data_IF_195757152181
#
_entry.id   IF_195757152181
#
_cell.length_a   1.000
_cell.length_b   1.000
_cell.length_c   1.000
_cell.angle_alpha   90.00
_cell.angle_beta   90.00
_cell.angle_gamma   90.00
#
_symmetry.space_group_name_H-M   'P 1'
#
loop_
_entity.id
_entity.type
_entity.pdbx_description
1 polymer ?
#
# COMPACT_ATOMS: atom_id res chain seq x y z
N UNK A 1 20.60 11.63 0.74
CA UNK A 1 20.43 10.86 -0.31
C UNK A 1 19.57 10.06 -0.03
N UNK A 2 18.17 10.48 -0.24
CA UNK A 2 17.22 9.37 -0.15
C UNK A 2 17.30 7.70 -0.95
N UNK A 3 17.47 7.08 -0.22
CA UNK A 3 17.97 5.77 -0.85
C UNK A 3 16.48 5.19 -1.09
N UNK A 4 16.63 5.14 -2.16
CA UNK A 4 14.58 4.85 -2.61
C UNK A 4 14.41 3.45 -2.91
N UNK A 5 13.93 2.97 -1.50
CA UNK A 5 13.89 1.61 -1.80
C UNK A 5 12.57 0.86 -2.70
N UNK A 6 12.50 1.58 -3.61
CA UNK A 6 11.57 0.84 -4.74
C UNK A 6 10.22 1.47 -4.52
N UNK A 7 9.67 2.21 -2.83
CA UNK A 7 8.54 2.77 -2.59
C UNK A 7 8.98 3.93 -1.82
N UNK A 8 7.81 4.21 -1.56
CA UNK A 8 7.75 5.27 0.11
C UNK A 8 6.40 5.28 0.31
N UNK A 9 6.66 4.74 2.25
CA UNK A 9 4.97 4.87 2.58
C UNK A 9 5.11 6.42 3.51
N UNK A 10 3.67 6.60 3.13
CA UNK A 10 3.19 7.80 4.14
C UNK A 10 1.80 7.66 4.90
N UNK A 11 1.75 8.40 5.70
CA UNK A 11 0.44 8.61 6.76
C UNK A 11 -0.52 9.77 6.06
N UNK A 12 -1.84 9.53 5.85
CA UNK A 12 -2.73 10.41 5.54
C UNK A 12 -3.63 10.36 6.31
N UNK A 13 -4.38 11.65 6.54
CA UNK A 13 -6.21 11.62 7.28
C UNK A 13 -7.04 11.19 5.99
N UNK A 14 -7.91 10.03 6.15
CA UNK A 14 -8.77 9.74 4.82
C UNK A 14 -9.22 10.51 4.34
N UNK A 15 -10.24 11.84 5.06
CA UNK A 15 -10.86 13.08 4.60
C UNK A 15 -10.06 13.70 3.55
N UNK A 16 -8.96 13.91 3.39
CA UNK A 16 -7.81 14.45 2.51
C UNK A 16 -6.99 13.44 1.60
N UNK A 17 -6.84 12.42 1.92
CA UNK A 17 -6.64 11.16 1.10
C UNK A 17 -7.92 11.28 -0.16
N UNK A 18 -9.41 11.09 -0.06
CA UNK A 18 -10.05 10.86 -0.76
C UNK A 18 -10.52 12.08 -1.31
N UNK A 19 -10.05 13.58 -0.73
CA UNK A 19 -10.02 15.02 -1.66
C UNK A 19 -9.14 14.79 -2.49
N UNK A 20 -7.95 14.49 -2.27
CA UNK A 20 -7.10 14.32 -3.37
C UNK A 20 -7.20 13.49 -4.32
N UNK A 21 -7.57 12.43 -3.89
CA UNK A 21 -7.48 11.33 -4.98
C UNK A 21 -8.75 10.93 -5.34
N UNK A 22 -9.58 11.34 -6.46
CA UNK A 22 -10.49 10.89 -6.82
C UNK A 22 -10.86 9.39 -7.24
N UNK A 23 -10.10 8.91 -7.60
CA UNK A 23 -9.70 7.46 -7.67
C UNK A 23 -9.70 6.30 -6.78
N UNK A 24 -9.80 6.94 -5.35
CA UNK A 24 -10.81 5.87 -4.39
C UNK A 24 -11.83 6.44 -3.82
N UNK A 25 -12.43 5.63 -3.81
CA UNK A 25 -13.82 5.59 -3.40
C UNK A 25 -13.66 5.48 -1.42
N UNK A 26 -14.68 6.22 -0.97
CA UNK A 26 -15.12 5.96 0.39
C UNK A 26 -15.26 4.33 1.49
N UNK A 27 -16.15 3.57 -0.09
CA UNK A 27 -16.41 2.43 0.33
C UNK A 27 -15.07 1.15 0.09
N UNK A 28 -14.41 1.56 -0.17
CA UNK A 28 -13.06 0.91 -0.37
C UNK A 28 -11.98 0.82 0.59
N UNK A 29 -11.91 2.02 1.34
CA UNK A 29 -11.31 2.70 2.85
C UNK A 29 -12.40 1.83 3.67
N UNK A 30 -13.43 2.25 4.03
CA UNK A 30 -14.10 1.36 4.32
C UNK A 30 -14.03 -0.19 4.77
N UNK A 31 -14.59 -0.72 3.37
CA UNK A 31 -14.28 -2.46 3.06
C UNK A 31 -12.65 -2.86 3.45
N UNK A 32 -11.74 -1.93 3.89
CA UNK A 32 -10.92 -2.10 4.33
C UNK A 32 -10.01 -2.22 5.67
N UNK A 33 -11.11 -1.77 6.04
CA UNK A 33 -10.92 -1.83 7.84
C UNK A 33 -11.40 -0.23 8.36
N UNK A 34 -11.38 0.49 7.39
CA UNK A 34 -11.80 2.08 7.73
C UNK A 34 -10.47 2.70 8.86
N UNK A 35 -10.86 3.56 9.74
CA UNK A 35 -9.66 4.85 10.20
C UNK A 35 -9.74 5.84 9.80
N UNK A 36 -9.66 6.65 10.81
CA UNK A 36 -9.42 8.55 10.45
C UNK A 36 -7.78 8.65 9.75
N UNK A 37 -7.07 7.51 9.73
CA UNK A 37 -5.58 7.85 9.22
C UNK A 37 -5.39 6.10 8.25
N UNK A 38 -5.25 6.69 6.95
CA UNK A 38 -4.79 5.52 6.40
C UNK A 38 -3.31 5.50 5.80
N UNK A 39 -2.67 4.46 5.52
CA UNK A 39 -1.35 4.49 4.92
C UNK A 39 -1.20 4.59 3.41
N UNK A 40 -0.28 5.40 2.81
CA UNK A 40 0.02 5.49 1.44
C UNK A 40 0.88 5.09 0.92
N UNK A 41 1.09 3.58 0.15
CA UNK A 41 2.43 2.74 -0.52
C UNK A 41 2.16 3.63 -1.61
N UNK A 42 2.94 4.27 -2.47
CA UNK A 42 3.46 4.74 -3.40
C UNK A 42 4.94 3.81 -4.01
N UNK A 43 4.80 2.94 -5.12
CA UNK A 43 5.54 2.20 -5.76
C UNK A 43 6.48 2.88 -6.93
N UNK A 44 7.60 3.21 -6.82
CA UNK A 44 7.97 4.04 -7.44
C UNK A 44 8.96 3.42 -8.53
N UNK A 45 9.62 1.77 -7.99
CA UNK A 45 10.51 0.89 -8.70
C UNK A 45 10.13 -0.03 -8.20
N UNK A 46 9.11 -1.10 -8.65
CA UNK A 46 8.63 -2.56 -8.67
C UNK A 46 9.99 -3.23 -8.43
N UNK A 47 10.98 -3.71 -9.26
CA UNK A 47 12.06 -4.14 -9.33
C UNK A 47 13.16 -3.36 -8.44
N UNK A 48 12.88 -2.81 -7.80
CA UNK A 48 13.74 -2.39 -6.13
C UNK A 48 13.05 -2.21 -5.01
N UNK A 49 11.75 -3.09 -4.76
CA UNK A 49 11.32 -3.14 -3.91
C UNK A 49 11.96 -3.47 -2.46
N UNK A 50 12.52 -3.35 -1.86
CA UNK A 50 13.02 -4.56 -0.45
C UNK A 50 11.86 -4.64 0.45
N UNK A 51 11.18 -5.93 0.21
CA UNK A 51 10.30 -6.31 0.51
C UNK A 51 10.30 -6.86 2.11
N UNK A 52 11.67 -7.28 2.47
CA UNK A 52 12.12 -7.12 3.92
C UNK A 52 11.80 -5.56 4.82
N UNK A 53 12.38 -4.38 4.02
CA UNK A 53 11.81 -3.29 4.73
C UNK A 53 10.46 -3.06 4.60
N UNK A 54 9.50 -3.41 3.79
CA UNK A 54 8.21 -2.81 3.33
C UNK A 54 7.19 -3.24 4.58
N UNK A 55 7.56 -4.67 4.61
CA UNK A 55 6.87 -5.84 6.23
C UNK A 55 7.47 -5.18 7.58
N UNK A 56 8.59 -4.96 7.74
CA UNK A 56 9.08 -4.40 9.02
C UNK A 56 8.04 -3.22 8.94
N UNK A 57 8.16 -2.04 8.42
CA UNK A 57 7.59 -0.94 7.73
C UNK A 57 5.98 -1.63 8.48
N UNK A 58 5.50 -2.30 7.53
CA UNK A 58 3.91 -2.09 8.21
C UNK A 58 3.81 -3.07 8.94
N UNK A 59 4.41 -3.77 9.72
CA UNK A 59 4.46 -4.50 10.87
C UNK A 59 4.44 -3.47 12.17
N UNK A 60 5.42 -2.31 12.30
CA UNK A 60 5.74 -0.80 12.73
C UNK A 60 4.13 -0.52 13.08
N UNK A 61 3.64 -0.03 11.90
CA UNK A 61 2.11 0.63 11.47
C UNK A 61 0.90 0.09 12.25
N UNK A 62 0.75 -1.25 11.93
CA UNK A 62 -0.22 -2.33 12.58
C UNK A 62 -0.29 -2.08 14.14
N UNK A 63 0.63 -1.99 14.88
CA UNK A 63 0.42 -1.95 16.28
C UNK A 63 0.49 -0.87 16.76
N UNK A 64 0.55 0.22 15.78
CA UNK A 64 0.28 1.94 16.30
C UNK A 64 -1.28 1.86 16.35
N UNK A 65 -1.76 0.66 15.79
CA UNK A 65 -3.65 0.98 15.29
C UNK A 65 -4.60 1.98 14.85
N UNK A 66 -3.83 2.98 14.35
CA UNK A 66 -4.63 4.70 13.83
C UNK A 66 -4.70 4.13 12.40
N UNK A 67 -4.15 3.35 11.89
CA UNK A 67 -4.43 2.72 9.89
C UNK A 67 -4.45 1.94 10.06
N UNK A 68 -6.01 0.98 9.42
CA UNK A 68 -6.31 0.08 9.25
C UNK A 68 -6.46 -0.05 7.66
N UNK A 69 -6.69 1.09 6.82
CA UNK A 69 -6.44 1.04 5.25
C UNK A 69 -5.31 1.18 4.78
N UNK A 70 -4.47 0.61 3.16
CA UNK A 70 -3.61 1.48 3.10
C UNK A 70 -4.01 1.59 1.34
N UNK A 71 -3.83 2.44 1.06
CA UNK A 71 -3.81 3.09 -0.13
C UNK A 71 -2.53 2.51 -1.06
N UNK A 72 -2.51 1.24 -1.84
CA UNK A 72 -1.57 1.87 -2.96
C UNK A 72 -1.61 2.19 -4.22
N UNK A 73 -0.55 3.08 -4.54
CA UNK A 73 -0.52 3.51 -5.69
C UNK A 73 0.95 3.02 -6.60
N UNK A 74 0.54 2.31 -8.03
CA UNK A 74 1.68 2.14 -8.57
C UNK A 74 1.63 3.15 -10.06
N UNK A 75 2.82 3.88 -10.15
CA UNK A 75 2.76 4.04 -11.68
C UNK A 75 2.61 3.59 -12.82
N UNK A 76 1.38 4.26 -13.75
CA UNK A 76 1.46 3.88 -14.41
C UNK A 76 1.49 4.92 -15.67
N UNK A 77 1.36 3.99 -16.61
CA UNK A 77 1.10 5.15 -18.22
C UNK A 77 -0.12 6.54 -18.37
N UNK A 78 -1.11 5.78 -18.01
CA UNK A 78 -2.03 6.25 -17.48
C UNK A 78 -2.75 7.37 -16.51
N UNK A 79 -1.75 7.32 -15.36
CA UNK A 79 -1.82 8.25 -14.21
C UNK A 79 -1.51 7.28 -13.13
N UNK A 80 -1.64 7.52 -11.66
CA UNK A 80 -1.61 6.77 -10.81
C UNK A 80 -2.63 5.54 -10.63
N UNK A 81 -2.49 4.63 -10.40
CA UNK A 81 -3.44 3.88 -10.34
C UNK A 81 -3.71 2.71 -9.20
N UNK A 82 -4.57 2.95 -8.26
CA UNK A 82 -5.05 2.73 -6.91
C UNK A 82 -5.61 1.75 -6.51
N UNK A 83 -5.34 1.35 -5.39
CA UNK A 83 -6.09 -0.41 -5.18
C UNK A 83 -5.60 -0.07 -3.50
N UNK A 84 -6.93 0.06 -2.51
CA UNK A 84 -7.09 0.33 -1.20
C UNK A 84 -6.97 -1.58 -1.16
N UNK A 85 -6.03 -1.60 -0.13
CA UNK A 85 -5.64 -3.07 0.60
C UNK A 85 -5.93 -2.58 2.21
N UNK A 86 -6.42 -3.52 3.41
CA UNK A 86 -6.15 -3.86 4.12
C UNK A 86 -4.95 -4.12 5.13
N UNK A 87 -4.17 -3.50 5.90
CA UNK A 87 -3.00 -3.60 6.45
C UNK A 87 -2.76 -5.04 6.76
N UNK A 88 -3.55 -5.76 7.40
CA UNK A 88 -3.48 -7.04 8.12
C UNK A 88 -3.03 -7.61 6.79
N UNK A 89 -3.69 -7.55 5.16
CA UNK A 89 -3.84 -8.39 4.63
C UNK A 89 -2.53 -8.20 3.69
N UNK A 90 -2.02 -7.03 3.46
CA UNK A 90 -1.03 -6.27 2.92
C UNK A 90 0.35 -6.51 3.46
N UNK A 91 0.45 -7.02 5.22
CA UNK A 91 1.39 -7.33 5.68
C UNK A 91 1.51 -8.77 5.72
N UNK A 92 0.66 -9.61 5.60
CA UNK A 92 0.22 -11.40 5.72
C UNK A 92 1.44 -11.21 3.80
N UNK A 93 0.98 -10.44 2.84
CA UNK A 93 0.98 -10.87 1.72
C UNK A 93 2.80 -10.71 1.37
N UNK A 94 3.27 -9.40 2.43
CA UNK A 94 4.89 -8.99 2.35
C UNK A 94 5.46 -9.67 3.39
N UNK A 95 4.85 -10.55 4.11
CA UNK A 95 5.79 -11.28 4.97
C UNK A 95 5.64 -12.71 4.17
N UNK A 96 4.85 -13.39 3.21
CA UNK A 96 5.08 -14.37 2.51
C UNK A 96 5.86 -14.02 1.31
N UNK A 97 5.89 -12.88 0.41
CA UNK A 97 6.98 -12.79 -0.25
C UNK A 97 8.24 -12.48 0.03
N UNK A 98 8.45 -12.22 1.38
CA UNK A 98 9.57 -12.08 1.94
C UNK A 98 10.32 -14.01 2.14
N UNK A 99 9.45 -14.69 2.27
CA UNK A 99 10.01 -16.25 2.06
C UNK A 99 9.93 -16.59 1.07
N UNK A 100 11.12 -15.80 -0.10
CA UNK A 100 11.64 -16.08 -1.08
C UNK A 100 10.70 -16.84 -2.23
N UNK A 101 9.47 -17.10 -2.28
CA UNK A 101 8.77 -18.26 -2.62
C UNK A 101 7.68 -17.35 -3.66
N UNK A 102 7.20 -16.18 -3.51
CA UNK A 102 6.08 -15.79 -3.75
C UNK A 102 6.20 -14.06 -4.13
N UNK A 103 7.21 -13.89 -4.86
CA UNK A 103 7.30 -12.01 -5.29
C UNK A 103 6.01 -11.56 -6.20
N UNK A 104 5.54 -12.84 -7.15
CA UNK A 104 4.79 -12.75 -7.98
C UNK A 104 3.27 -12.63 -7.60
N UNK A 105 3.19 -13.26 -6.54
CA UNK A 105 1.84 -13.14 -5.60
C UNK A 105 1.06 -11.49 -5.11
N UNK A 106 3.03 -11.05 -4.56
CA UNK A 106 2.73 -9.49 -4.11
C UNK A 106 2.54 -8.60 -5.39
N UNK A 107 2.98 -8.93 -6.32
CA UNK A 107 3.10 -8.28 -7.63
C UNK A 107 1.79 -8.27 -8.42
N UNK A 108 0.96 -9.44 -7.93
CA UNK A 108 -0.54 -9.45 -8.85
C UNK A 108 -1.30 -8.48 -7.40
N UNK A 109 -0.62 -9.26 -6.47
CA UNK A 109 -1.86 -8.40 -5.36
C UNK A 109 -1.49 -6.57 -5.21
N UNK A 110 -0.74 -6.25 -5.71
CA UNK A 110 -0.15 -4.47 -5.86
C UNK A 110 -0.63 -4.31 -7.30
N UNK A 111 -0.84 -5.10 -8.00
CA UNK A 111 -1.20 -4.62 -9.53
C UNK A 111 -2.78 -4.35 -9.62
N UNK A 112 -2.90 -2.92 -9.68
CA UNK A 112 -4.29 -2.27 -9.78
C UNK A 112 -5.11 -2.75 -10.99
N UNK A 113 -6.30 -3.52 -10.95
CA UNK A 113 -7.14 -4.07 -11.79
C UNK A 113 -7.54 -2.99 -12.71
N UNK A 114 -7.39 -2.65 -14.02
CA UNK A 114 -8.03 -1.74 -15.26
C UNK A 114 -8.97 -2.47 -14.99
N UNK A 115 -10.01 -1.41 -14.74
CA UNK A 115 -11.41 -1.62 -15.03
C UNK A 115 -11.44 -0.31 -16.51
#
# INVERSE_FOLDING_TARGET
MKRTYGYSLEREIVDVLLEENPGISHSEIQDAGGGAVALILTVEEPLRIQLNRLATELRFHSRHGAAQAVAVSVAAASGPAWKVLSLPDLQKLTDEAVDLKSQFKLEAALRPCAR
#
